data_IF_838252135747
#
_entry.id   IF_838252135747
#
_cell.length_a   1.000
_cell.length_b   1.000
_cell.length_c   1.000
_cell.angle_alpha   90.00
_cell.angle_beta   90.00
_cell.angle_gamma   90.00
#
_symmetry.space_group_name_H-M   'P 1'
#
loop_
_entity.id
_entity.type
_entity.pdbx_description
1 polymer ?
#
# COMPACT_ATOMS: atom_id res chain seq x y z
N UNK A 1 28.23 16.49 29.89
CA UNK A 1 26.61 15.80 30.01
C UNK A 1 26.99 14.42 30.07
N UNK A 2 26.31 13.14 30.90
CA UNK A 2 26.14 11.75 30.87
C UNK A 2 25.06 12.16 30.02
N UNK A 3 24.35 11.63 28.50
CA UNK A 3 23.88 11.16 27.63
C UNK A 3 23.57 9.66 27.82
N UNK A 4 22.52 9.31 28.37
CA UNK A 4 22.38 7.97 28.64
C UNK A 4 21.73 7.05 26.77
N UNK A 5 22.75 7.05 26.55
CA UNK A 5 22.65 6.55 24.92
C UNK A 5 21.75 5.56 24.44
N UNK A 6 21.70 4.07 25.08
CA UNK A 6 21.03 3.21 25.42
C UNK A 6 18.91 3.77 25.76
N UNK A 7 18.90 4.80 26.36
CA UNK A 7 17.93 5.05 27.16
C UNK A 7 17.24 5.74 25.84
N UNK A 8 17.96 6.36 25.24
CA UNK A 8 17.68 7.38 24.16
C UNK A 8 17.23 6.71 22.85
N UNK A 9 17.70 5.45 22.65
CA UNK A 9 17.34 4.22 21.69
C UNK A 9 15.95 3.61 21.94
N UNK A 10 16.01 3.53 23.28
CA UNK A 10 14.72 2.96 23.50
C UNK A 10 13.27 3.79 23.49
N UNK A 11 13.75 5.10 23.97
CA UNK A 11 12.44 6.07 23.73
C UNK A 11 12.18 6.66 22.39
N UNK A 12 13.57 6.27 21.37
CA UNK A 12 12.82 6.53 19.87
C UNK A 12 11.72 5.38 19.07
N UNK A 13 11.43 4.51 20.12
CA UNK A 13 10.78 3.43 19.64
C UNK A 13 10.39 2.98 18.15
N UNK A 14 11.24 2.24 17.55
CA UNK A 14 11.45 2.34 16.34
C UNK A 14 11.51 0.54 15.83
N UNK A 15 10.63 0.11 14.42
CA UNK A 15 10.52 -1.24 14.71
C UNK A 15 12.08 -1.57 13.45
N UNK A 16 12.76 -1.90 13.23
CA UNK A 16 13.83 -3.10 12.86
C UNK A 16 15.32 -2.79 13.41
N UNK A 17 16.40 -3.10 12.35
CA UNK A 17 17.76 -2.79 12.79
C UNK A 17 18.20 -1.13 12.61
N UNK A 18 18.16 -0.14 13.95
CA UNK A 18 19.23 0.96 13.53
C UNK A 18 20.72 0.45 13.15
N UNK A 19 21.26 1.02 12.07
CA UNK A 19 22.79 0.89 11.86
C UNK A 19 23.31 2.08 12.08
N UNK A 20 24.06 2.66 12.95
CA UNK A 20 24.77 3.58 13.05
C UNK A 20 26.40 3.85 12.70
N UNK A 21 26.87 4.40 11.70
CA UNK A 21 27.89 4.55 10.88
C UNK A 21 28.62 5.62 11.44
N UNK A 22 30.06 5.63 12.37
CA UNK A 22 30.71 6.87 12.18
C UNK A 22 31.83 7.05 11.55
N UNK A 23 32.50 8.18 11.11
CA UNK A 23 33.84 8.09 10.26
C UNK A 23 34.38 9.50 10.79
N UNK A 24 35.78 9.84 10.71
CA UNK A 24 36.22 11.04 10.78
C UNK A 24 36.07 11.34 9.61
N UNK A 25 35.87 13.30 9.31
CA UNK A 25 35.73 14.04 8.20
C UNK A 25 37.25 14.67 8.47
N UNK A 26 37.04 15.78 7.61
CA UNK A 26 38.32 16.86 7.76
C UNK A 26 37.84 17.73 8.78
N UNK A 27 39.34 18.34 9.17
CA UNK A 27 39.48 19.46 10.32
C UNK A 27 38.19 19.02 11.93
N UNK A 28 38.93 18.15 12.11
CA UNK A 28 38.53 17.10 13.74
C UNK A 28 36.89 17.07 13.50
N UNK A 29 36.17 17.04 12.53
CA UNK A 29 34.21 16.48 12.77
C UNK A 29 34.60 15.61 12.34
N UNK A 30 33.41 15.17 12.76
CA UNK A 30 32.86 13.57 12.61
C UNK A 30 31.76 13.43 11.53
N UNK A 31 31.62 12.52 11.06
CA UNK A 31 30.08 12.13 9.74
C UNK A 31 29.57 10.99 10.41
N UNK A 32 28.20 11.09 10.45
CA UNK A 32 27.49 10.29 11.45
C UNK A 32 26.07 9.82 10.45
N UNK A 33 26.12 8.62 9.91
CA UNK A 33 25.26 7.91 9.19
C UNK A 33 23.91 6.94 9.94
N UNK A 34 23.35 7.44 9.72
CA UNK A 34 21.72 6.47 10.82
C UNK A 34 21.06 5.87 9.43
N UNK A 35 20.85 4.52 9.50
CA UNK A 35 19.84 3.70 8.49
C UNK A 35 19.40 3.23 9.41
N UNK A 36 17.75 3.21 9.38
CA UNK A 36 16.90 2.19 9.97
C UNK A 36 16.43 1.21 8.73
N UNK A 37 16.31 0.32 9.25
CA UNK A 37 16.03 -1.21 8.13
C UNK A 37 14.99 -2.36 8.88
N UNK A 38 14.09 -2.13 7.88
CA UNK A 38 13.11 -3.29 8.78
C UNK A 38 13.36 -4.49 7.38
N UNK A 39 13.41 -5.72 7.92
CA UNK A 39 13.30 -6.56 7.06
C UNK A 39 11.79 -7.57 7.11
N UNK A 40 11.06 -6.46 8.09
CA UNK A 40 9.62 -7.47 7.78
C UNK A 40 8.63 -6.57 6.92
N UNK A 41 9.25 -5.26 6.66
CA UNK A 41 8.59 -5.01 5.31
C UNK A 41 9.05 -5.62 3.87
N UNK A 42 7.91 -6.28 3.20
CA UNK A 42 8.20 -6.85 2.22
C UNK A 42 8.47 -6.20 0.89
N UNK A 43 8.70 -4.64 0.81
CA UNK A 43 8.44 -3.58 0.07
C UNK A 43 9.69 -3.48 -0.20
N UNK A 44 10.08 -3.31 -1.66
CA UNK A 44 11.28 -3.02 -1.95
C UNK A 44 11.90 -1.50 -2.12
N UNK A 45 10.51 -0.60 -2.15
CA UNK A 45 11.33 0.82 -1.96
C UNK A 45 11.44 1.13 -0.39
N UNK A 46 11.92 0.63 0.52
CA UNK A 46 12.45 0.39 1.71
C UNK A 46 13.85 0.93 1.20
N UNK A 47 14.68 0.19 0.60
CA UNK A 47 15.87 0.32 -0.26
C UNK A 47 16.23 2.07 -0.93
N UNK A 48 15.22 2.79 -1.03
CA UNK A 48 15.39 3.89 -1.66
C UNK A 48 15.26 5.09 -0.99
N UNK A 49 14.91 4.69 1.02
CA UNK A 49 14.80 5.88 1.68
C UNK A 49 16.66 5.78 2.17
N UNK A 50 16.80 7.04 1.93
CA UNK A 50 18.66 7.25 2.14
C UNK A 50 18.89 7.57 3.81
N UNK A 51 20.21 7.03 3.85
CA UNK A 51 20.86 7.39 5.12
C UNK A 51 20.75 8.72 6.18
N UNK A 52 20.35 8.91 7.10
CA UNK A 52 20.59 10.59 7.79
C UNK A 52 21.76 10.50 7.73
N UNK A 53 22.51 11.42 7.20
CA UNK A 53 23.91 11.74 7.45
C UNK A 53 24.05 13.28 8.27
N UNK A 54 24.94 12.78 9.15
CA UNK A 54 24.90 14.45 10.11
C UNK A 54 26.36 14.46 10.47
N UNK A 55 26.78 15.50 10.22
CA UNK A 55 27.93 16.19 10.14
C UNK A 55 28.21 17.06 11.38
N UNK A 56 29.46 17.60 11.80
CA UNK A 56 30.13 18.20 13.13
C UNK A 56 31.04 17.96 13.86
N UNK A 57 31.20 18.53 15.07
CA UNK A 57 32.32 18.32 15.83
C UNK A 57 31.79 17.27 16.56
N UNK A 58 32.66 16.81 17.84
CA UNK A 58 31.98 15.83 19.13
C UNK A 58 31.27 16.71 20.22
N UNK A 59 30.97 17.63 20.25
CA UNK A 59 30.51 18.41 21.12
C UNK A 59 28.76 19.05 20.16
N UNK A 60 28.85 19.42 19.00
CA UNK A 60 27.39 19.55 18.62
C UNK A 60 26.92 18.51 18.04
N UNK A 61 27.58 17.67 17.91
CA UNK A 61 26.78 15.75 17.57
C UNK A 61 26.18 15.65 19.00
N UNK A 62 27.22 15.51 20.02
CA UNK A 62 26.43 15.11 21.87
C UNK A 62 25.29 15.93 22.06
N UNK A 63 25.10 17.43 21.75
CA UNK A 63 23.93 18.21 21.93
C UNK A 63 22.90 17.97 20.88
N UNK A 64 23.27 17.74 19.69
CA UNK A 64 22.02 17.80 18.55
C UNK A 64 22.06 16.20 18.25
N UNK A 65 22.03 15.54 18.23
CA UNK A 65 21.94 14.20 17.39
C UNK A 65 20.63 13.85 17.71
N UNK A 66 20.33 13.60 19.40
CA UNK A 66 18.98 13.13 19.38
C UNK A 66 17.57 14.20 18.48
N UNK A 67 17.86 15.25 18.80
CA UNK A 67 17.07 16.36 17.92
C UNK A 67 17.06 16.18 16.44
N UNK A 68 18.05 15.46 15.94
CA UNK A 68 18.44 15.86 14.90
C UNK A 68 17.29 14.46 14.28
N UNK A 69 17.72 13.23 14.76
CA UNK A 69 17.53 12.11 14.00
C UNK A 69 15.91 11.28 14.82
N UNK A 70 15.49 11.58 16.06
CA UNK A 70 14.08 11.22 16.39
C UNK A 70 13.39 11.51 15.42
N UNK A 71 12.87 12.59 15.41
CA UNK A 71 11.87 12.63 14.19
C UNK A 71 12.31 12.00 12.58
N UNK A 72 13.08 11.95 12.63
CA UNK A 72 13.52 11.40 11.14
C UNK A 72 13.06 9.67 10.97
N UNK A 73 13.57 9.55 12.09
CA UNK A 73 13.26 7.48 12.07
C UNK A 73 12.39 7.55 12.62
N UNK A 74 11.29 8.18 13.78
CA UNK A 74 10.14 7.87 13.81
C UNK A 74 9.43 7.58 12.41
N UNK A 75 9.69 8.75 11.41
CA UNK A 75 8.92 9.03 10.30
C UNK A 75 9.23 7.56 9.38
N UNK A 76 10.56 7.07 9.20
CA UNK A 76 10.79 6.30 8.68
C UNK A 76 10.39 4.53 9.38
N UNK A 77 10.39 4.58 10.44
CA UNK A 77 9.61 3.67 11.06
C UNK A 77 8.41 3.07 10.38
N UNK A 78 7.27 4.31 10.97
CA UNK A 78 5.75 4.25 10.80
C UNK A 78 5.75 3.93 9.27
N UNK A 79 6.34 4.90 8.43
CA UNK A 79 6.70 4.12 6.90
C UNK A 79 6.62 2.80 6.68
N UNK A 80 7.33 2.16 7.01
CA UNK A 80 7.90 0.72 7.26
C UNK A 80 6.51 -0.32 6.98
N UNK A 81 6.02 0.28 8.25
CA UNK A 81 4.89 -0.44 9.11
C UNK A 81 3.75 -0.17 8.42
N UNK A 82 3.28 0.76 7.58
CA UNK A 82 2.20 1.08 7.46
C UNK A 82 2.46 0.72 5.49
N UNK A 83 3.74 0.52 5.30
CA UNK A 83 3.66 -0.06 4.15
C UNK A 83 3.74 -1.92 4.10
N UNK A 84 3.89 -2.12 5.22
CA UNK A 84 4.07 -3.88 5.36
C UNK A 84 2.81 -4.28 5.79
N UNK A 85 2.14 -3.37 6.45
CA UNK A 85 0.62 -3.66 6.57
C UNK A 85 -0.40 -3.21 5.74
N UNK A 86 -0.65 -2.48 4.37
CA UNK A 86 -0.83 -2.42 3.16
C UNK A 86 -0.67 -3.43 2.17
N UNK A 87 0.66 -4.08 2.23
CA UNK A 87 0.58 -4.86 1.60
C UNK A 87 0.26 -6.26 1.85
N UNK A 88 -0.02 -6.58 2.82
CA UNK A 88 -0.72 -7.70 3.82
C UNK A 88 -1.91 -7.41 3.20
N UNK A 89 -2.59 -6.82 3.82
CA UNK A 89 -4.37 -6.15 3.44
C UNK A 89 -4.58 -5.99 2.01
N UNK A 90 -3.80 -5.75 0.95
CA UNK A 90 -4.39 -5.73 -0.47
C UNK A 90 -3.92 -7.49 -0.64
N UNK A 91 -3.05 -7.95 -0.38
CA UNK A 91 -3.19 -9.63 -0.85
C UNK A 91 -4.03 -10.46 0.03
N UNK A 92 -5.10 -9.77 1.14
CA UNK A 92 -6.16 -10.34 1.42
C UNK A 92 -7.12 -9.66 0.63
N UNK A 93 -7.30 -8.92 0.37
CA UNK A 93 -8.17 -8.34 -0.39
C UNK A 93 -8.40 -9.40 -1.98
N UNK A 94 -7.67 -9.50 -2.34
CA UNK A 94 -7.29 -9.87 -3.88
C UNK A 94 -7.51 -11.31 -3.69
N UNK A 95 -7.55 -11.86 -2.45
CA UNK A 95 -7.40 -13.82 -2.26
C UNK A 95 -9.17 -13.73 -1.74
N UNK A 96 -9.52 -12.64 -1.10
CA UNK A 96 -11.00 -12.91 -0.88
C UNK A 96 -11.78 -12.66 -2.23
N UNK A 97 -11.44 -11.61 -3.31
CA UNK A 97 -11.36 -11.17 -4.16
C UNK A 97 -11.93 -12.63 -5.36
N UNK A 98 -10.73 -13.23 -4.79
CA UNK A 98 -10.60 -14.58 -5.87
C UNK A 98 -11.65 -15.77 -5.38
N UNK A 99 -11.45 -15.85 -4.04
CA UNK A 99 -12.64 -16.60 -3.66
C UNK A 99 -13.97 -16.32 -3.97
N UNK A 100 -14.79 -15.23 -3.96
CA UNK A 100 -15.90 -14.76 -4.61
C UNK A 100 -16.00 -15.00 -5.76
N UNK A 101 -15.15 -14.45 -6.72
CA UNK A 101 -15.01 -15.25 -7.85
C UNK A 101 -15.58 -16.81 -8.14
N UNK A 102 -14.23 -17.75 -7.74
CA UNK A 102 -14.26 -18.94 -7.44
C UNK A 102 -16.04 -19.83 -7.15
N UNK A 103 -16.09 -18.90 -6.49
CA UNK A 103 -17.39 -19.60 -5.74
C UNK A 103 -18.84 -18.71 -6.60
N UNK A 104 -18.74 -17.70 -6.99
CA UNK A 104 -19.93 -17.63 -8.28
C UNK A 104 -19.79 -18.06 -9.18
N UNK A 105 -19.00 -18.70 -9.90
CA UNK A 105 -18.80 -19.87 -10.89
C UNK A 105 -18.89 -20.87 -10.91
N UNK A 106 -18.57 -21.66 -9.60
CA UNK A 106 -18.86 -23.17 -9.09
C UNK A 106 -20.60 -22.74 -8.92
N UNK A 107 -21.59 -22.00 -8.48
CA UNK A 107 -23.21 -21.82 -8.65
C UNK A 107 -23.50 -21.69 -10.12
N UNK A 108 -22.85 -21.26 -10.48
CA UNK A 108 -23.21 -21.55 -12.08
C UNK A 108 -23.24 -22.97 -12.82
N UNK A 109 -22.67 -23.56 -12.26
CA UNK A 109 -22.28 -25.34 -12.71
C UNK A 109 -23.33 -25.64 -12.43
N UNK A 110 -23.81 -25.41 -11.34
CA UNK A 110 -25.56 -26.62 -11.33
C UNK A 110 -26.48 -26.77 -12.31
N UNK A 111 -26.60 -27.87 -12.96
CA UNK A 111 -27.96 -27.86 -14.15
C UNK A 111 -28.71 -26.56 -14.21
N UNK A 112 -29.05 -25.86 -15.28
CA UNK A 112 -29.99 -24.83 -15.17
C UNK A 112 -31.24 -25.65 -14.59
N UNK A 113 -32.08 -24.94 -13.26
CA UNK A 113 -33.32 -25.73 -12.86
C UNK A 113 -34.53 -25.04 -14.08
N UNK A 114 -35.73 -25.83 -14.13
CA UNK A 114 -36.85 -25.64 -15.10
C UNK A 114 -37.12 -24.05 -14.96
N UNK A 115 -37.38 -23.23 -13.75
CA UNK A 115 -37.43 -21.85 -13.51
C UNK A 115 -36.11 -21.00 -14.33
N UNK A 116 -34.54 -21.86 -14.41
CA UNK A 116 -33.83 -20.85 -14.88
C UNK A 116 -34.11 -20.72 -16.63
N UNK A 117 -34.62 -21.50 -17.13
CA UNK A 117 -35.10 -22.11 -18.54
C UNK A 117 -35.97 -20.94 -18.88
N UNK A 118 -37.10 -21.10 -18.33
CA UNK A 118 -38.02 -20.29 -18.25
C UNK A 118 -37.92 -18.96 -18.28
N UNK A 119 -37.32 -18.34 -17.71
CA UNK A 119 -36.76 -17.13 -17.26
C UNK A 119 -35.71 -16.56 -18.16
N UNK A 120 -34.57 -17.21 -18.85
CA UNK A 120 -34.46 -16.80 -20.19
C UNK A 120 -35.14 -17.57 -21.73
N UNK A 121 -35.81 -17.75 -21.76
CA UNK A 121 -37.07 -17.85 -23.05
C UNK A 121 -37.70 -16.74 -22.59
N UNK A 122 -38.32 -16.45 -21.35
CA UNK A 122 -38.67 -14.93 -21.00
C UNK A 122 -38.22 -13.39 -21.67
N UNK A 123 -36.95 -13.45 -21.40
CA UNK A 123 -35.91 -12.24 -21.64
C UNK A 123 -35.43 -12.20 -22.81
N UNK A 124 -35.44 -13.57 -23.95
CA UNK A 124 -35.00 -13.56 -25.33
C UNK A 124 -36.85 -13.64 -26.16
N UNK A 125 -37.29 -13.39 -25.66
CA UNK A 125 -38.56 -13.38 -26.06
C UNK A 125 -39.15 -11.71 -26.05
N UNK A 126 -38.80 -11.15 -24.81
CA UNK A 126 -38.95 -9.61 -24.69
C UNK A 126 -38.24 -9.14 -25.21
N UNK A 127 -36.86 -9.44 -25.45
CA UNK A 127 -35.52 -8.80 -26.39
C UNK A 127 -36.49 -8.60 -28.12
N UNK A 128 -36.67 -9.61 -28.40
CA UNK A 128 -37.45 -9.91 -29.57
C UNK A 128 -38.27 -9.12 -30.09
N UNK A 129 -39.39 -9.07 -28.97
CA UNK A 129 -40.68 -8.05 -29.00
C UNK A 129 -40.03 -6.77 -29.42
N UNK A 130 -39.03 -5.85 -27.98
CA UNK A 130 -38.37 -4.70 -28.89
C UNK A 130 -37.84 -4.74 -29.85
N UNK A 131 -37.48 -5.18 -30.21
CA UNK A 131 -36.58 -5.48 -31.22
C UNK A 131 -37.76 -5.09 -32.91
N UNK A 132 -38.64 -5.71 -32.40
CA UNK A 132 -39.73 -5.63 -33.67
C UNK A 132 -40.55 -4.15 -33.13
N UNK A 133 -40.44 -3.66 -32.01
CA UNK A 133 -41.70 -2.64 -31.78
C UNK A 133 -40.85 -1.17 -32.13
N UNK A 134 -39.06 -1.36 -32.52
CA UNK A 134 -38.81 -0.08 -33.19
C UNK A 134 -38.66 0.27 -34.39
N UNK A 135 -39.07 -0.89 -35.64
CA UNK A 135 -39.14 -0.58 -36.96
C UNK A 135 -40.64 0.07 -37.12
N UNK A 136 -41.41 0.85 -36.25
CA UNK A 136 -42.68 1.92 -37.30
C UNK A 136 -42.50 3.42 -36.58
N UNK A 137 -41.88 3.91 -36.99
CA UNK A 137 -42.31 5.23 -36.55
C UNK A 137 -41.02 6.04 -38.03
N UNK A 138 -41.75 5.54 -39.00
CA UNK A 138 -41.38 6.28 -40.31
C UNK A 138 -43.02 7.20 -40.33
N UNK A 139 -42.47 8.50 -39.94
CA UNK A 139 -42.99 9.94 -40.41
C UNK A 139 -43.58 10.01 -41.67
N UNK A 140 -45.20 9.87 -42.06
CA UNK A 140 -45.23 10.37 -43.10
C UNK A 140 -45.10 11.67 -43.68
N UNK A 141 -44.95 12.04 -44.90
CA UNK A 141 -45.10 13.08 -45.24
C UNK A 141 -46.36 13.65 -45.18
N UNK A 142 -46.68 15.10 -45.46
CA UNK A 142 -47.62 15.98 -45.45
C UNK A 142 -46.96 17.17 -46.63
N UNK A 143 -47.72 16.80 -47.98
CA UNK A 143 -47.37 18.09 -48.38
C UNK A 143 -48.83 18.49 -48.71
N UNK A 144 -48.65 20.10 -48.40
CA UNK A 144 -48.99 21.60 -49.07
C UNK A 144 -48.32 22.79 -49.09
#
# INVERSE_FOLDING_TARGET
MNTNFFNQIQTLDFTGVLQLNISKGAENNLIVSVLLNNEQCGDNAKKLIPPLTLRGTAEELDNGFWQQITTPIQKISGLMVDMEKFQKQLEEVKKQSAIHKANSDKTKAAPPTEKDKKYRDALLKSEELEKQGTSKSGRPQIIL
#
